data_IF_523500933250
#
_entry.id   IF_523500933250
#
_cell.length_a   1.000
_cell.length_b   1.000
_cell.length_c   1.000
_cell.angle_alpha   90.00
_cell.angle_beta   90.00
_cell.angle_gamma   90.00
#
_symmetry.space_group_name_H-M   'P 1'
#
loop_
_entity.id
_entity.type
_entity.pdbx_description
1 polymer ?
#
# COMPACT_ATOMS: atom_id res chain seq x y z
N UNK A 1 9.10 4.96 22.66
CA UNK A 1 9.93 5.89 21.46
C UNK A 1 8.81 6.34 20.57
N UNK A 2 9.35 7.03 20.23
CA UNK A 2 8.59 7.80 19.06
C UNK A 2 9.13 6.66 18.01
N UNK A 3 7.84 6.70 16.85
CA UNK A 3 8.28 5.82 15.70
C UNK A 3 8.78 7.14 14.92
N UNK A 4 10.12 6.59 13.72
CA UNK A 4 10.57 7.73 12.94
C UNK A 4 9.72 7.30 11.70
N UNK A 5 9.18 8.37 11.16
CA UNK A 5 8.00 8.44 10.26
C UNK A 5 8.62 9.17 8.70
N UNK A 6 10.08 9.48 8.96
CA UNK A 6 10.74 9.83 7.94
C UNK A 6 10.78 9.01 6.95
N UNK A 7 10.56 9.48 5.37
CA UNK A 7 10.59 9.22 4.28
C UNK A 7 11.72 9.86 3.07
N UNK A 8 12.35 8.53 2.67
CA UNK A 8 12.85 8.75 1.41
C UNK A 8 12.39 10.03 0.22
N UNK A 9 13.58 11.42 0.43
CA UNK A 9 12.34 12.01 -0.55
C UNK A 9 12.14 11.50 -1.39
N UNK A 10 12.49 10.68 -2.75
CA UNK A 10 11.95 9.98 -3.75
C UNK A 10 12.20 8.65 -3.92
N UNK A 11 11.46 7.85 -4.85
CA UNK A 11 11.82 6.17 -4.49
C UNK A 11 11.32 5.87 -6.50
N UNK A 12 12.25 6.55 -7.58
CA UNK A 12 11.79 6.49 -9.06
C UNK A 12 11.76 4.88 -9.46
N UNK A 13 12.31 4.03 -8.75
CA UNK A 13 12.74 2.76 -8.90
C UNK A 13 10.87 2.13 -8.66
N UNK A 14 9.89 2.94 -8.15
CA UNK A 14 8.74 2.59 -8.37
C UNK A 14 7.89 2.78 -9.00
N UNK A 15 8.25 3.56 -10.15
CA UNK A 15 8.04 4.43 -11.21
C UNK A 15 8.30 3.64 -12.89
N UNK A 16 9.15 2.27 -12.68
CA UNK A 16 9.22 1.72 -13.55
C UNK A 16 8.14 1.04 -14.37
N UNK A 17 7.11 0.81 -13.60
CA UNK A 17 6.28 -0.16 -14.35
C UNK A 17 5.08 -0.02 -15.11
N UNK A 18 5.31 1.22 -15.20
CA UNK A 18 3.99 1.69 -16.30
C UNK A 18 3.61 1.21 -17.43
N UNK A 19 4.00 0.31 -17.74
CA UNK A 19 3.98 -0.30 -18.99
C UNK A 19 3.42 -2.07 -18.82
N UNK A 20 2.98 -2.47 -17.29
CA UNK A 20 2.54 -3.26 -17.09
C UNK A 20 1.10 -3.37 -16.70
N UNK A 21 0.35 -4.10 -16.53
CA UNK A 21 -1.12 -4.17 -16.40
C UNK A 21 -0.90 -4.52 -14.26
N UNK A 22 -1.74 -3.48 -13.59
CA UNK A 22 -1.62 -3.99 -12.09
C UNK A 22 -3.48 -3.60 -11.57
N UNK A 23 -4.28 -3.89 -12.21
CA UNK A 23 -5.56 -3.93 -12.00
C UNK A 23 -6.14 -4.59 -11.20
N UNK A 24 -5.65 -5.88 -11.06
CA UNK A 24 -5.37 -7.10 -9.91
C UNK A 24 -4.52 -6.96 -8.77
N UNK A 25 -3.83 -6.19 -9.20
CA UNK A 25 -2.46 -6.28 -8.36
C UNK A 25 -3.14 -5.88 -6.83
N UNK A 26 -2.36 -6.29 -5.77
CA UNK A 26 -2.84 -6.25 -4.23
C UNK A 26 -1.54 -5.09 -3.78
N UNK A 27 -2.57 -4.96 -2.99
CA UNK A 27 -1.52 -3.35 -1.99
C UNK A 27 -1.17 -4.15 -1.08
N UNK A 28 0.45 -3.85 -0.92
CA UNK A 28 1.30 -4.50 0.66
C UNK A 28 1.17 -4.29 1.63
N UNK A 29 1.16 -5.03 2.73
CA UNK A 29 0.76 -4.53 4.29
C UNK A 29 2.17 -5.03 4.88
N UNK A 30 2.74 -4.06 5.11
CA UNK A 30 4.26 -3.63 6.48
C UNK A 30 3.49 -3.27 7.66
N UNK A 31 4.70 -3.52 8.74
CA UNK A 31 4.51 -3.37 10.21
C UNK A 31 5.38 -2.87 10.66
N UNK A 32 5.39 -2.06 11.34
CA UNK A 32 6.44 -1.14 12.24
C UNK A 32 6.90 -1.30 13.99
N UNK A 33 5.46 -2.03 13.54
CA UNK A 33 5.08 -2.88 15.36
C UNK A 33 5.85 -4.43 15.38
N UNK A 34 6.71 -4.60 14.33
CA UNK A 34 7.02 -6.41 14.63
C UNK A 34 5.55 -6.95 15.14
N UNK A 35 5.93 -8.16 15.62
CA UNK A 35 4.91 -9.26 15.53
C UNK A 35 3.95 -8.84 16.39
N UNK A 36 3.35 -7.35 17.21
CA UNK A 36 2.65 -6.96 17.88
C UNK A 36 1.45 -7.27 17.17
N UNK A 37 1.13 -6.61 15.37
CA UNK A 37 0.35 -6.30 15.15
C UNK A 37 0.18 -7.25 13.98
N UNK A 38 -0.67 -8.93 13.78
CA UNK A 38 -0.68 -9.42 12.91
C UNK A 38 -1.34 -8.54 11.74
N UNK A 39 0.15 -8.45 10.45
CA UNK A 39 -0.56 -8.24 9.19
C UNK A 39 -1.33 -8.75 8.23
N UNK A 40 -1.67 -9.90 8.68
CA UNK A 40 -2.92 -10.86 8.10
C UNK A 40 -4.19 -10.43 9.20
N UNK A 41 -4.14 -10.21 9.97
CA UNK A 41 -5.30 -9.24 10.87
C UNK A 41 -5.61 -8.12 10.31
N UNK A 42 -4.76 -7.33 10.00
CA UNK A 42 -5.09 -6.06 9.35
C UNK A 42 -5.67 -6.18 8.19
N UNK A 43 -5.26 -7.00 6.77
CA UNK A 43 -5.10 -7.48 5.36
C UNK A 43 -6.95 -8.20 5.44
N UNK A 44 -7.36 -8.87 6.38
CA UNK A 44 -8.46 -9.34 6.70
C UNK A 44 -9.58 -8.60 6.98
N UNK A 45 -9.23 -7.66 7.58
CA UNK A 45 -10.39 -6.32 8.10
C UNK A 45 -10.09 -4.93 6.90
N UNK A 46 -9.34 -5.34 5.90
CA UNK A 46 -9.52 -4.25 4.87
C UNK A 46 -10.24 -4.66 3.73
N UNK A 47 -10.07 -6.24 4.18
CA UNK A 47 -10.68 -6.62 2.58
C UNK A 47 -11.83 -7.19 3.03
N UNK A 48 -12.25 -7.21 4.42
CA UNK A 48 -13.84 -7.59 4.44
C UNK A 48 -15.02 -7.06 3.86
N UNK A 49 -14.68 -5.76 3.56
CA UNK A 49 -16.01 -5.06 3.08
C UNK A 49 -15.93 -5.42 1.20
N UNK A 50 -14.74 -5.78 0.74
CA UNK A 50 -14.20 -6.04 -0.84
C UNK A 50 -14.61 -6.93 -0.97
N UNK A 51 -14.39 -7.84 0.56
CA UNK A 51 -15.21 -9.89 -0.28
C UNK A 51 -16.20 -10.22 0.05
N UNK A 52 -17.43 -8.83 1.14
CA UNK A 52 -18.60 -9.00 1.23
C UNK A 52 -19.36 -8.00 0.06
N UNK A 53 -18.67 -7.67 -0.87
CA UNK A 53 -19.34 -7.69 -1.97
C UNK A 53 -19.16 -8.39 -2.98
N UNK A 54 -18.89 -9.42 -3.12
CA UNK A 54 -18.58 -10.53 -4.42
C UNK A 54 -17.32 -10.94 -4.98
N UNK A 55 -16.43 -9.94 -4.54
CA UNK A 55 -15.09 -9.96 -5.39
C UNK A 55 -14.47 -11.28 -4.55
N UNK A 56 -13.94 -12.19 -5.59
CA UNK A 56 -12.57 -13.38 -5.49
C UNK A 56 -11.28 -12.84 -4.49
N UNK A 57 -10.70 -11.86 -5.07
CA UNK A 57 -9.83 -11.44 -4.96
C UNK A 57 -9.24 -10.73 -3.85
N UNK A 58 -8.34 -9.98 -3.36
CA UNK A 58 -7.92 -9.26 -2.21
C UNK A 58 -7.66 -8.08 -2.68
N UNK A 59 -7.84 -7.09 -2.27
CA UNK A 59 -7.56 -5.88 -2.15
C UNK A 59 -5.80 -5.37 -1.49
N UNK A 60 -5.77 -5.83 -0.07
CA UNK A 60 -4.74 -6.49 0.61
C UNK A 60 -4.14 -7.54 1.07
N UNK A 61 -3.03 -7.14 0.55
CA UNK A 61 -2.06 -8.60 1.36
C UNK A 61 -1.26 -8.30 2.33
N UNK A 62 -0.44 -9.04 3.15
CA UNK A 62 0.80 -9.22 3.84
C UNK A 62 2.04 -9.24 3.23
N UNK A 63 2.69 -8.30 3.34
CA UNK A 63 3.65 -8.54 2.72
C UNK A 63 4.65 -9.94 2.57
N UNK A 64 5.10 -10.34 1.90
CA UNK A 64 5.98 -11.81 2.52
C UNK A 64 6.63 -11.54 3.22
N UNK A 65 7.29 -12.73 4.14
CA UNK A 65 8.33 -12.60 5.52
C UNK A 65 9.35 -12.13 4.84
N UNK A 66 10.22 -12.65 3.70
CA UNK A 66 11.20 -12.07 3.63
C UNK A 66 11.43 -10.41 3.17
N UNK A 67 10.01 -9.68 3.30
CA UNK A 67 10.45 -8.27 3.31
C UNK A 67 9.43 -7.44 3.88
N UNK A 68 8.83 -7.85 4.73
CA UNK A 68 8.03 -7.81 6.18
C UNK A 68 8.55 -7.14 7.59
N UNK A 69 9.57 -7.91 7.99
CA UNK A 69 10.28 -6.85 8.70
C UNK A 69 11.33 -5.57 8.82
N UNK A 70 10.23 -4.50 9.00
CA UNK A 70 11.09 -3.09 9.12
C UNK A 70 10.55 -2.62 10.34
N UNK A 71 11.61 -1.24 10.35
CA UNK A 71 11.31 -0.85 11.63
C UNK A 71 11.16 0.87 11.45
N UNK A 72 11.84 1.20 10.28
CA UNK A 72 10.93 2.67 9.68
C UNK A 72 10.66 2.38 8.39
N UNK A 73 10.09 3.71 8.31
CA UNK A 73 9.19 3.94 6.84
C UNK A 73 10.13 3.88 5.64
N UNK A 74 11.03 4.29 5.92
CA UNK A 74 12.36 4.02 4.54
C UNK A 74 12.78 2.45 4.66
N UNK A 75 12.28 2.00 5.58
CA UNK A 75 12.55 0.06 5.43
C UNK A 75 11.69 -0.46 4.32
N UNK A 76 10.23 0.12 4.84
CA UNK A 76 9.46 0.11 4.44
C UNK A 76 8.85 0.26 2.70
N UNK A 77 9.61 1.27 2.30
CA UNK A 77 10.01 1.97 1.08
C UNK A 77 10.75 0.99 0.61
N UNK A 78 12.25 0.78 1.16
CA UNK A 78 13.19 -0.13 0.12
C UNK A 78 12.57 -1.63 0.39
N UNK A 79 12.02 -2.16 1.28
CA UNK A 79 11.27 -3.18 1.50
C UNK A 79 10.87 -3.90 -0.12
N UNK A 80 9.81 -2.78 -0.28
CA UNK A 80 8.71 -2.53 -1.42
C UNK A 80 9.17 -2.44 -2.88
N UNK A 81 10.80 -1.83 -2.58
CA UNK A 81 11.29 -1.67 -4.14
C UNK A 81 12.17 -2.97 -4.33
N UNK A 82 12.52 -3.83 -3.26
CA UNK A 82 12.94 -5.08 -3.15
C UNK A 82 11.92 -6.46 -3.21
N UNK A 83 10.56 -6.20 -3.16
CA UNK A 83 9.72 -6.80 -3.35
C UNK A 83 9.30 -7.30 -4.88
N UNK A 84 9.52 -8.49 -4.82
CA UNK A 84 9.45 -9.20 -6.02
C UNK A 84 7.74 -9.12 -7.00
N UNK A 85 7.32 -8.06 -7.46
CA UNK A 85 6.17 -7.63 -8.12
C UNK A 85 5.23 -8.63 -8.89
N UNK A 86 6.05 -10.03 -8.85
CA UNK A 86 4.96 -11.36 -9.27
C UNK A 86 4.87 -11.36 -10.58
N UNK A 87 5.39 -10.85 -11.66
CA UNK A 87 5.31 -10.76 -13.20
C UNK A 87 4.81 -12.17 -13.94
N UNK A 88 3.64 -11.70 -14.23
CA UNK A 88 3.07 -12.51 -14.85
C UNK A 88 3.04 -12.23 -16.50
N UNK A 89 3.69 -12.37 -17.20
CA UNK A 89 3.54 -12.89 -18.68
C UNK A 89 2.66 -12.88 -19.04
N UNK A 90 2.11 -11.74 -20.45
CA UNK A 90 0.35 -11.80 -20.78
C UNK A 90 0.63 -11.98 -22.58
N UNK A 91 0.05 -12.64 -23.03
CA UNK A 91 0.42 -12.94 -24.85
C UNK A 91 -0.96 -12.31 -25.60
N UNK A 92 -1.72 -10.76 -25.08
CA UNK A 92 -2.41 -10.67 -25.70
C UNK A 92 -1.82 -8.96 -26.12
N UNK A 93 -0.48 -9.08 -26.14
CA UNK A 93 0.14 -7.61 -26.26
C UNK A 93 -0.31 -6.22 -26.09
N UNK A 94 -1.38 -6.26 -25.13
CA UNK A 94 -1.57 -4.66 -24.38
C UNK A 94 -0.30 -4.92 -23.66
N UNK A 95 -0.10 -4.88 -22.33
CA UNK A 95 0.79 -5.22 -21.37
C UNK A 95 1.76 -5.66 -21.41
N UNK A 96 2.94 -5.31 -21.01
CA UNK A 96 3.71 -6.37 -20.72
C UNK A 96 4.08 -7.72 -19.90
N UNK A 97 2.90 -7.42 -18.59
CA UNK A 97 2.43 -8.58 -17.73
C UNK A 97 1.43 -8.06 -16.74
N UNK A 98 1.28 -8.86 -16.09
CA UNK A 98 0.28 -8.54 -14.67
C UNK A 98 1.07 -8.73 -13.74
N UNK A 99 0.98 -7.26 -13.24
CA UNK A 99 1.52 -7.45 -11.43
C UNK A 99 0.67 -8.16 -10.54
N UNK A 100 1.71 -8.97 -9.61
CA UNK A 100 0.85 -9.31 -8.47
C UNK A 100 0.11 -8.68 -7.17
N UNK A 101 1.68 -7.36 -7.26
CA UNK A 101 1.99 -5.89 -5.93
C UNK A 101 1.77 -5.00 -6.61
N UNK A 102 0.58 -4.21 -5.97
CA UNK A 102 0.72 -3.13 -6.62
C UNK A 102 2.19 -2.22 -6.15
N UNK A 103 2.23 -1.59 -7.03
CA UNK A 103 3.77 -1.08 -7.40
C UNK A 103 4.48 0.49 -6.70
N UNK A 104 3.00 1.15 -6.69
CA UNK A 104 3.49 2.92 -6.82
C UNK A 104 2.66 3.11 -5.16
N UNK A 105 2.47 2.42 -4.63
CA UNK A 105 1.24 2.56 -3.50
C UNK A 105 1.70 1.31 -2.40
N UNK A 106 1.53 1.55 -1.06
CA UNK A 106 1.11 0.21 -0.21
C UNK A 106 1.06 0.69 1.41
N UNK A 107 0.35 0.01 2.27
CA UNK A 107 -0.43 0.36 3.47
C UNK A 107 1.26 -0.16 4.18
N UNK A 108 1.26 0.61 5.74
CA UNK A 108 2.08 0.59 6.53
C UNK A 108 1.28 0.39 7.97
N UNK A 109 1.69 -0.66 9.21
CA UNK A 109 1.18 -0.52 10.54
C UNK A 109 1.86 0.28 11.29
N UNK A 110 1.21 1.80 11.99
CA UNK A 110 2.05 2.37 13.03
C UNK A 110 1.41 2.24 14.56
N UNK A 111 0.27 2.13 14.65
CA UNK A 111 -0.50 1.85 15.74
C UNK A 111 -0.65 0.17 16.33
N UNK A 112 -1.18 0.18 17.47
CA UNK A 112 -1.46 -0.94 18.05
C UNK A 112 -2.85 -1.02 17.76
N UNK A 113 -3.76 0.54 18.20
CA UNK A 113 -4.75 0.99 18.51
C UNK A 113 -5.48 1.15 16.93
N UNK A 114 -4.68 0.13 15.59
CA UNK A 114 -4.64 1.22 14.05
C UNK A 114 -6.42 1.15 13.89
N UNK A 115 -7.40 0.22 14.50
CA UNK A 115 -8.38 0.16 14.22
C UNK A 115 -9.31 1.63 14.53
N UNK A 116 -9.00 2.37 16.04
CA UNK A 116 -9.53 3.13 17.03
C UNK A 116 -9.34 4.59 16.64
N UNK A 117 -7.80 4.29 16.63
CA UNK A 117 -7.26 5.71 15.72
C UNK A 117 -7.07 6.37 14.52
N UNK A 118 -7.61 7.51 13.92
CA UNK A 118 -7.18 7.63 12.96
C UNK A 118 -5.40 8.26 12.41
N UNK A 119 -5.25 7.55 11.53
CA UNK A 119 -3.79 7.75 11.46
C UNK A 119 -2.97 6.64 12.04
N UNK A 120 -3.40 5.50 12.63
CA UNK A 120 -3.01 4.04 12.82
C UNK A 120 -2.61 3.37 11.81
N UNK A 121 -2.95 3.62 10.38
CA UNK A 121 -2.38 2.95 9.34
C UNK A 121 -1.77 4.18 8.55
N UNK A 122 -0.99 3.85 7.98
CA UNK A 122 -0.71 4.71 6.88
C UNK A 122 -1.01 4.61 5.42
N UNK A 123 -1.05 5.09 4.43
CA UNK A 123 -1.04 4.97 3.29
C UNK A 123 0.58 5.36 2.35
N UNK A 124 1.58 4.95 2.17
CA UNK A 124 2.44 5.39 1.64
C UNK A 124 2.53 5.18 0.13
N UNK A 125 3.03 6.51 -0.81
CA UNK A 125 2.82 6.21 -1.79
C UNK A 125 4.04 7.39 -2.77
N UNK A 126 4.02 6.40 -4.09
CA UNK A 126 5.01 7.57 -5.13
C UNK A 126 4.31 8.12 -6.35
N UNK A 127 4.46 9.51 -6.60
CA UNK A 127 3.94 10.28 -7.40
C UNK A 127 5.18 10.11 -8.51
N UNK A 128 4.09 9.70 -9.27
CA UNK A 128 5.09 9.58 -11.10
C UNK A 128 5.78 10.80 -11.28
N UNK A 129 4.63 11.69 -11.33
CA UNK A 129 4.60 12.79 -12.32
C UNK A 129 5.19 14.25 -11.81
N UNK A 130 5.92 13.22 -10.57
CA UNK A 130 7.10 14.38 -9.96
C UNK A 130 8.17 13.38 -9.73
N UNK A 131 8.31 13.16 -10.42
CA UNK A 131 9.63 12.01 -10.39
C UNK A 131 9.82 11.15 -9.38
N UNK A 132 8.87 10.36 -9.40
CA UNK A 132 8.89 9.31 -7.91
C UNK A 132 8.94 9.71 -6.90
N UNK A 133 8.27 10.77 -6.63
CA UNK A 133 8.59 11.46 -5.09
C UNK A 133 6.96 10.63 -4.13
N UNK A 134 8.03 10.17 -2.70
CA UNK A 134 7.07 9.13 -1.69
C UNK A 134 6.41 10.18 -1.09
N UNK A 135 5.25 10.17 -0.70
CA UNK A 135 4.01 10.71 -0.29
C UNK A 135 3.64 9.97 0.84
N UNK A 136 3.06 10.13 1.81
CA UNK A 136 2.12 9.42 2.78
C UNK A 136 1.03 10.42 3.34
N UNK A 137 0.00 9.48 4.02
CA UNK A 137 -1.03 10.14 5.28
C UNK A 137 -1.15 9.29 5.57
N UNK A 138 -2.03 9.39 6.97
CA UNK A 138 -2.85 8.64 8.00
C UNK A 138 -3.99 8.36 7.07
N UNK A 139 -4.62 6.80 7.35
CA UNK A 139 -6.16 6.45 7.14
C UNK A 139 -6.77 6.22 8.22
N UNK A 140 -7.83 6.09 7.78
CA UNK A 140 -9.10 5.81 8.51
C UNK A 140 -9.61 4.47 8.55
N UNK A 141 -9.30 2.96 9.36
CA UNK A 141 -10.19 2.22 8.36
C UNK A 141 -11.01 1.90 8.22
N UNK A 142 -12.09 2.51 8.66
CA UNK A 142 -12.98 2.75 7.86
C UNK A 142 -13.15 3.42 6.49
N UNK A 143 -12.47 3.95 5.89
CA UNK A 143 -12.32 4.70 4.79
C UNK A 143 -11.35 3.74 3.89
N UNK A 144 -10.53 2.98 4.38
CA UNK A 144 -9.21 2.40 3.82
C UNK A 144 -9.63 1.75 2.43
N UNK A 145 -10.41 0.74 3.37
CA UNK A 145 -11.12 -0.65 1.42
C UNK A 145 -11.50 0.35 0.18
N UNK A 146 -12.41 1.81 0.79
CA UNK A 146 -13.24 2.53 -0.52
C UNK A 146 -11.73 3.13 -1.01
N UNK A 147 -11.17 3.87 -0.34
CA UNK A 147 -10.16 4.74 -0.94
C UNK A 147 -9.25 3.54 -2.31
N UNK A 148 -8.67 2.54 -1.55
CA UNK A 148 -8.18 1.65 -2.09
C UNK A 148 -9.05 0.09 -3.66
N UNK A 149 -10.28 0.75 -3.22
CA UNK A 149 -11.14 0.46 -4.44
C UNK A 149 -11.08 1.58 -5.70
N UNK A 150 -11.43 2.84 -5.48
CA UNK A 150 -11.40 4.04 -6.17
C UNK A 150 -10.01 4.03 -6.52
N UNK A 151 -8.41 3.68 -6.52
CA UNK A 151 -7.10 3.87 -6.58
C UNK A 151 -7.14 2.44 -7.39
N UNK A 152 -8.04 1.43 -7.36
CA UNK A 152 -7.34 0.08 -8.35
C UNK A 152 -8.41 0.44 -9.63
N UNK A 153 -9.64 1.23 -9.22
CA UNK A 153 -10.55 1.27 -10.76
C UNK A 153 -10.10 2.11 -11.25
N UNK A 154 -9.35 3.10 -11.08
CA UNK A 154 -8.85 4.44 -11.54
C UNK A 154 -9.74 5.79 -11.46
N UNK A 155 -10.13 5.88 -10.48
CA UNK A 155 -11.43 6.44 -10.31
C UNK A 155 -10.85 7.84 -9.23
N UNK A 156 -9.82 7.36 -8.85
CA UNK A 156 -8.75 8.46 -7.90
C UNK A 156 -7.16 8.37 -8.27
N UNK A 157 -6.80 9.15 -8.25
CA UNK A 157 -5.32 9.74 -8.09
C UNK A 157 -4.66 9.43 -6.77
N UNK A 158 -3.44 8.84 -6.62
CA UNK A 158 -2.84 8.40 -5.60
C UNK A 158 -2.76 9.37 -4.43
N UNK A 159 -2.51 10.96 -5.25
CA UNK A 159 -2.21 12.14 -4.58
C UNK A 159 -3.51 12.96 -4.03
N UNK A 160 -4.45 12.81 -4.37
CA UNK A 160 -5.81 13.47 -4.17
C UNK A 160 -6.25 12.71 -2.96
N UNK A 161 -6.81 11.28 -2.91
CA UNK A 161 -7.15 10.82 -1.82
C UNK A 161 -7.08 11.20 -0.37
N UNK A 162 -5.32 11.78 -0.77
CA UNK A 162 -5.37 12.85 1.05
C UNK A 162 -6.31 13.67 1.47
N UNK A 163 -7.19 14.41 0.41
CA UNK A 163 -8.12 15.22 0.49
C UNK A 163 -9.20 14.76 1.04
N UNK A 164 -9.90 13.63 0.60
CA UNK A 164 -11.22 12.62 0.28
C UNK A 164 -10.81 11.71 1.83
N UNK A 165 -9.45 11.09 1.93
CA UNK A 165 -9.95 9.99 2.79
C UNK A 165 -8.05 10.08 4.12
N UNK A 166 -7.63 11.12 3.57
CA UNK A 166 -6.53 10.91 4.56
C UNK A 166 -7.00 12.32 5.89
N UNK A 167 -6.08 11.93 6.94
CA UNK A 167 -5.65 12.26 7.97
C UNK A 167 -4.52 12.70 8.75
N UNK A 168 -4.45 13.29 9.82
CA UNK A 168 -2.75 13.63 9.93
C UNK A 168 -2.25 12.21 10.91
N UNK A 169 -1.18 11.75 10.31
CA UNK A 169 -0.79 10.66 11.07
C UNK A 169 -0.03 10.70 12.24
N UNK A 170 -1.05 9.76 13.50
CA UNK A 170 -0.46 9.94 14.86
C UNK A 170 0.18 8.66 14.94
N UNK A 171 1.48 8.99 15.03
CA UNK A 171 2.81 7.99 15.97
C UNK A 171 2.92 8.19 17.37
#
# INVERSE_FOLDING_TARGET
>A
MPLDLSLPRHAPELCQYGNYNWDEAAFAIYTLLGPTVPRSSVASVLNQRWLEQGNEDSLTRPAPELTAQVQTLKDAVLAHISLDKGICPRTDGGAAGDLEWWPTAFIVVVSEDWQSVDGGLLFVYVDEERGGEVGMFGLKVRHASEMLECLRFGDEEVGEGREAYGCVPQA
#
